data_IF_189751353074
#
_entry.id   IF_189751353074
#
_cell.length_a   1.000
_cell.length_b   1.000
_cell.length_c   1.000
_cell.angle_alpha   90.00
_cell.angle_beta   90.00
_cell.angle_gamma   90.00
#
_symmetry.space_group_name_H-M   'P 1'
#
loop_
_entity.id
_entity.type
_entity.pdbx_description
1 polymer ?
#
# COMPACT_ATOMS: atom_id res chain seq x y z
N UNK A 1 13.11 -17.14 6.83
CA UNK A 1 12.04 -16.19 7.29
C UNK A 1 12.41 -14.82 6.71
N UNK A 2 11.18 -14.14 6.53
CA UNK A 2 10.92 -12.42 6.27
C UNK A 2 10.63 -11.71 7.38
N UNK A 3 10.88 -10.62 7.20
CA UNK A 3 10.56 -9.77 8.27
C UNK A 3 10.49 -7.95 7.61
N UNK A 4 9.58 -7.14 8.49
CA UNK A 4 9.40 -6.29 7.85
C UNK A 4 10.85 -4.68 7.62
N UNK A 5 11.28 -3.86 6.60
CA UNK A 5 11.70 -3.41 7.07
C UNK A 5 11.16 -1.98 7.25
N UNK A 6 11.41 -1.48 8.05
CA UNK A 6 10.70 -0.06 8.77
C UNK A 6 11.13 1.30 7.62
N UNK A 7 10.32 1.48 6.98
CA UNK A 7 10.56 2.54 5.59
C UNK A 7 10.66 4.16 6.48
N UNK A 8 10.69 4.22 7.67
CA UNK A 8 10.49 5.78 8.22
C UNK A 8 11.49 6.37 8.16
N UNK A 9 13.11 6.20 8.29
CA UNK A 9 13.92 6.70 8.09
C UNK A 9 14.71 7.47 6.78
N UNK A 10 13.99 6.41 5.99
CA UNK A 10 14.04 6.59 4.54
C UNK A 10 13.05 7.41 3.85
N UNK A 11 11.98 7.54 4.14
CA UNK A 11 10.88 8.38 4.06
C UNK A 11 11.42 9.92 3.54
N UNK A 12 10.78 10.41 2.56
CA UNK A 12 10.74 11.82 1.57
C UNK A 12 9.96 12.43 1.50
N UNK A 13 9.90 13.79 1.66
CA UNK A 13 8.85 14.74 1.40
C UNK A 13 7.55 14.36 1.99
N UNK A 14 6.45 14.37 0.38
CA UNK A 14 4.98 13.59 1.75
C UNK A 14 4.89 12.80 2.31
N UNK A 15 5.59 11.71 1.75
CA UNK A 15 5.66 10.37 2.37
C UNK A 15 6.70 10.65 4.07
N UNK A 16 7.39 11.49 4.24
CA UNK A 16 7.48 12.01 5.64
C UNK A 16 6.51 12.73 6.64
N UNK A 17 5.73 13.72 5.35
CA UNK A 17 4.68 14.06 6.12
C UNK A 17 3.63 13.51 6.56
N UNK A 18 3.31 12.21 5.88
CA UNK A 18 2.76 11.64 6.11
C UNK A 18 2.70 10.65 7.28
N UNK A 19 3.64 10.41 7.75
CA UNK A 19 4.01 9.81 9.31
C UNK A 19 4.00 10.29 9.87
N UNK A 20 4.46 11.83 10.17
CA UNK A 20 4.25 12.91 11.05
C UNK A 20 2.95 13.07 11.56
N UNK A 21 2.18 13.11 10.15
CA UNK A 21 0.83 13.10 10.84
C UNK A 21 -0.15 12.17 10.80
N UNK A 22 0.34 10.88 11.10
CA UNK A 22 -0.38 9.38 10.45
C UNK A 22 0.87 8.45 11.73
N UNK A 23 0.91 8.76 12.92
CA UNK A 23 1.91 8.09 13.41
C UNK A 23 1.84 6.35 13.84
N UNK A 24 0.49 6.08 14.02
CA UNK A 24 0.23 5.09 14.18
C UNK A 24 0.15 4.05 12.59
N UNK A 25 0.88 4.15 11.91
CA UNK A 25 0.87 3.47 10.35
C UNK A 25 1.79 2.23 10.99
N UNK A 26 2.88 2.83 11.48
CA UNK A 26 3.95 1.68 11.93
C UNK A 26 4.86 1.70 10.90
N UNK A 27 5.84 -0.16 10.66
CA UNK A 27 7.03 -0.07 9.64
C UNK A 27 5.80 -0.22 8.30
N UNK A 28 4.75 -0.40 7.68
CA UNK A 28 4.02 -0.16 6.26
C UNK A 28 4.78 1.34 5.62
N UNK A 29 4.80 1.19 4.42
CA UNK A 29 4.79 2.36 4.03
C UNK A 29 3.38 2.88 3.08
N UNK A 30 2.97 4.20 3.24
CA UNK A 30 1.76 4.58 2.94
C UNK A 30 2.11 5.05 1.99
N UNK A 31 1.05 4.83 0.50
CA UNK A 31 0.83 5.05 -0.44
C UNK A 31 -0.56 5.99 -0.61
N UNK A 32 0.09 7.51 -0.60
CA UNK A 32 -0.88 8.78 -0.66
C UNK A 32 -1.05 9.08 -2.05
N UNK A 33 -2.49 9.01 -2.37
CA UNK A 33 -2.33 9.81 -3.94
C UNK A 33 -1.41 9.29 -4.91
N UNK A 34 -1.51 9.66 -6.51
CA UNK A 34 -1.16 9.60 -7.38
C UNK A 34 -0.48 10.61 -8.43
N UNK A 35 -0.71 11.51 -7.71
CA UNK A 35 0.19 12.43 -8.64
C UNK A 35 1.05 12.40 -9.11
N UNK A 36 1.91 13.23 -9.79
CA UNK A 36 3.21 13.42 -10.33
C UNK A 36 4.01 13.33 -9.03
N UNK A 37 4.13 13.91 -8.13
CA UNK A 37 4.91 14.64 -6.92
C UNK A 37 4.85 13.40 -6.01
N UNK A 38 3.77 12.62 -5.64
CA UNK A 38 3.49 12.00 -4.81
C UNK A 38 3.95 10.17 -5.31
N UNK A 39 3.78 10.13 -6.68
CA UNK A 39 4.27 9.20 -7.37
C UNK A 39 6.33 9.07 -7.05
N UNK A 40 7.08 10.46 -7.33
CA UNK A 40 8.19 10.17 -7.34
C UNK A 40 8.44 10.12 -5.82
N UNK A 41 7.77 10.58 -4.96
CA UNK A 41 8.43 10.74 -3.71
C UNK A 41 7.98 9.21 -3.01
N UNK A 42 7.24 8.79 -3.49
CA UNK A 42 6.85 7.33 -2.93
C UNK A 42 7.97 6.02 -3.81
N UNK A 43 8.45 6.55 -5.19
CA UNK A 43 9.37 5.79 -5.65
C UNK A 43 10.70 6.21 -5.23
N UNK A 44 11.09 7.36 -4.84
CA UNK A 44 12.43 7.74 -4.05
C UNK A 44 12.38 7.12 -2.70
N UNK A 45 11.32 7.08 -1.72
CA UNK A 45 11.32 6.54 -0.69
C UNK A 45 11.34 4.96 -0.50
N UNK A 46 11.00 4.01 -1.61
CA UNK A 46 11.03 2.49 -2.06
C UNK A 46 12.68 2.60 -2.41
N UNK A 47 13.27 3.53 -3.40
CA UNK A 47 14.38 3.07 -3.50
C UNK A 47 15.14 3.04 -2.24
N UNK A 48 15.66 3.92 -1.14
CA UNK A 48 16.02 4.36 0.00
C UNK A 48 16.28 3.31 1.13
N UNK A 49 14.46 2.45 0.96
CA UNK A 49 14.58 1.40 2.05
C UNK A 49 15.63 0.18 1.61
N UNK A 50 16.30 -0.30 2.57
CA UNK A 50 17.26 -1.38 2.50
C UNK A 50 16.48 -2.54 2.31
N UNK A 51 15.39 -3.04 1.57
CA UNK A 51 15.17 -4.17 1.63
C UNK A 51 14.95 -5.27 0.39
N UNK A 52 14.88 -6.39 0.41
CA UNK A 52 15.44 -7.31 -0.81
C UNK A 52 13.88 -7.18 -2.11
N UNK A 53 12.81 -6.91 -1.56
CA UNK A 53 11.83 -7.24 -2.07
C UNK A 53 10.89 -5.61 -1.62
N UNK A 54 9.62 -5.82 -2.44
CA UNK A 54 8.36 -4.85 -2.41
C UNK A 54 6.82 -6.01 -2.21
N UNK A 55 6.25 -5.80 -1.17
CA UNK A 55 5.15 -6.31 -1.04
C UNK A 55 3.79 -5.46 -1.55
N UNK A 56 3.24 -5.20 -2.19
CA UNK A 56 2.38 -4.20 -2.70
C UNK A 56 0.70 -4.63 -2.10
N UNK A 57 0.70 -4.21 -0.98
CA UNK A 57 -0.78 -4.00 -0.42
C UNK A 57 -2.03 -3.60 -0.48
N UNK A 58 -1.97 -2.73 -1.61
CA UNK A 58 -2.65 -1.68 -1.95
C UNK A 58 -3.89 -2.61 -2.79
N UNK A 59 -5.05 -1.99 -2.96
CA UNK A 59 -5.97 -2.82 -4.20
C UNK A 59 -6.15 -2.16 -5.32
N UNK A 60 -5.36 -1.56 -5.40
CA UNK A 60 -4.67 -1.10 -7.09
C UNK A 60 -3.37 -1.72 -7.50
N UNK A 61 -3.04 -2.23 -8.20
CA UNK A 61 -1.66 -2.64 -8.59
C UNK A 61 -0.79 -1.18 -8.68
N UNK A 62 0.03 -0.97 -7.49
CA UNK A 62 1.19 0.01 -7.84
C UNK A 62 2.10 -0.31 -9.16
N UNK A 63 2.15 -1.60 -9.33
CA UNK A 63 3.18 -1.71 -10.37
C UNK A 63 2.97 -0.81 -12.30
N UNK A 64 1.55 -0.92 -11.98
CA UNK A 64 1.36 0.22 -12.88
C UNK A 64 1.26 1.95 -12.95
N UNK A 65 1.99 2.22 -12.11
CA UNK A 65 1.46 3.72 -11.40
C UNK A 65 3.14 3.90 -11.48
N UNK A 66 4.26 3.04 -10.61
CA UNK A 66 5.56 3.38 -10.35
C UNK A 66 6.24 2.04 -10.87
N UNK A 67 7.61 2.85 -11.54
CA UNK A 67 9.02 2.37 -11.89
C UNK A 67 9.56 1.87 -10.32
N UNK A 68 9.92 0.77 -10.24
CA UNK A 68 10.40 0.02 -8.80
C UNK A 68 11.44 -0.73 -9.31
N UNK A 69 12.64 -0.06 -9.15
CA UNK A 69 14.22 -0.73 -9.02
C UNK A 69 14.19 -2.19 -8.48
N UNK A 70 13.63 -2.63 -7.17
CA UNK A 70 13.31 -3.89 -6.63
C UNK A 70 12.40 -4.51 -7.02
N UNK A 71 12.30 -6.11 -6.81
CA UNK A 71 11.81 -7.00 -6.85
C UNK A 71 10.14 -6.80 -5.92
N UNK A 72 9.19 -6.82 -7.23
CA UNK A 72 7.86 -6.35 -6.24
C UNK A 72 6.63 -7.28 -6.36
N UNK A 73 5.67 -7.72 -5.61
CA UNK A 73 4.86 -8.78 -5.80
C UNK A 73 3.70 -8.18 -5.35
N UNK A 74 2.29 -8.41 -5.72
CA UNK A 74 1.02 -7.57 -5.23
C UNK A 74 0.10 -8.61 -4.11
N UNK A 75 -0.28 -8.55 -3.26
CA UNK A 75 -1.00 -9.11 -2.55
C UNK A 75 -2.61 -9.08 -3.11
N UNK A 76 -3.27 -10.10 -3.13
CA UNK A 76 -4.62 -9.86 -3.36
C UNK A 76 -5.79 -10.42 -2.07
N UNK A 77 -6.89 -9.55 -2.30
CA UNK A 77 -7.84 -9.88 -0.94
C UNK A 77 -9.21 -9.96 -1.77
N UNK A 78 -9.68 -10.32 -1.25
CA UNK A 78 -11.51 -10.72 -1.59
C UNK A 78 -12.60 -10.04 -0.45
N UNK A 79 -13.00 -9.94 -0.63
CA UNK A 79 -14.60 -9.73 0.08
C UNK A 79 -15.12 -11.23 0.93
N UNK A 80 -14.87 -11.43 2.35
CA UNK A 80 -15.13 -12.75 3.07
C UNK A 80 -16.78 -12.28 3.72
N UNK A 81 -18.00 -12.85 3.67
CA UNK A 81 -18.85 -12.09 4.01
C UNK A 81 -19.24 -13.09 5.57
N UNK A 82 -19.43 -12.36 6.56
CA UNK A 82 -19.69 -13.15 8.12
C UNK A 82 -20.64 -12.98 8.16
N UNK A 83 -22.03 -14.39 8.46
CA UNK A 83 -22.54 -13.78 8.56
C UNK A 83 -23.95 -14.34 7.33
N UNK A 84 -25.58 -14.08 8.18
CA UNK A 84 -26.21 -13.48 7.09
C UNK A 84 -27.22 -12.50 7.44
N UNK A 85 -28.18 -11.84 6.52
CA UNK A 85 -27.70 -12.24 5.41
C UNK A 85 -26.79 -11.62 4.57
N UNK A 86 -26.65 -12.12 3.38
CA UNK A 86 -25.12 -11.45 2.73
C UNK A 86 -25.62 -10.61 1.61
N UNK A 87 -24.60 -10.06 1.22
CA UNK A 87 -24.71 -8.57 0.32
C UNK A 87 -25.89 -9.28 -0.44
N UNK A 88 -25.42 -10.31 -1.63
CA UNK A 88 -25.94 -10.91 -2.19
C UNK A 88 -27.95 -11.14 -2.32
N UNK A 89 -27.76 -11.65 -0.88
CA UNK A 89 -29.52 -11.85 -0.52
C UNK A 89 -29.70 -10.94 -0.08
N UNK A 90 -29.34 -9.57 0.04
CA UNK A 90 -29.86 -8.04 0.13
C UNK A 90 -30.10 -7.76 -1.12
N UNK A 91 -29.41 -7.98 -2.21
CA UNK A 91 -29.83 -7.50 -3.92
C UNK A 91 -30.91 -8.10 -4.01
N UNK A 92 -31.34 -9.62 -3.69
CA UNK A 92 -32.21 -10.71 -4.32
C UNK A 92 -33.27 -9.84 -4.05
N UNK A 93 -33.72 -9.43 -2.74
CA UNK A 93 -34.69 -8.90 -2.48
C UNK A 93 -35.09 -7.55 -2.42
N UNK A 94 -34.59 -7.29 -3.52
CA UNK A 94 -34.72 -5.59 -4.50
C UNK A 94 -35.41 -5.84 -5.82
N UNK A 95 -35.22 -7.29 -6.17
CA UNK A 95 -35.64 -8.02 -7.78
C UNK A 95 -37.24 -8.63 -7.40
#
# INVERSE_FOLDING_TARGET
GAHLVDPRPYAVQSIADTYAKYGHIGDVLPAMGYGDKQIRDLEETIKRVPCDAVLVATPIDLRRVLALDKPSTRVRYELQEVGMPTLEDALRRLE
#
